data_IF_669885660007
#
_entry.id   IF_669885660007
#
_cell.length_a   1.000
_cell.length_b   1.000
_cell.length_c   1.000
_cell.angle_alpha   90.00
_cell.angle_beta   90.00
_cell.angle_gamma   90.00
#
_symmetry.space_group_name_H-M   'P 1'
#
loop_
_entity.id
_entity.type
_entity.pdbx_description
1 polymer ?
#
# COMPACT_ATOMS: atom_id res chain seq x y z
N UNK A 1 8.81 22.73 -9.76
CA UNK A 1 8.35 21.07 -9.36
C UNK A 1 6.82 21.20 -10.14
N UNK A 2 6.19 19.89 -9.97
CA UNK A 2 4.96 19.63 -11.40
C UNK A 2 3.90 20.46 -10.65
N UNK A 3 3.72 20.65 -9.26
CA UNK A 3 2.31 21.14 -9.05
C UNK A 3 2.57 22.76 -9.42
N UNK A 4 3.66 23.64 -9.46
CA UNK A 4 3.67 24.94 -10.18
C UNK A 4 2.91 25.24 -11.42
N UNK A 5 3.15 24.22 -12.05
CA UNK A 5 3.06 23.44 -13.90
C UNK A 5 1.20 23.05 -14.58
N UNK A 6 1.47 22.56 -13.50
CA UNK A 6 -0.24 21.74 -13.57
C UNK A 6 -0.88 20.90 -12.78
N UNK A 7 -2.12 21.09 -12.54
CA UNK A 7 -3.04 19.85 -11.50
C UNK A 7 -2.41 18.37 -11.72
N UNK A 8 -1.88 17.90 -10.19
CA UNK A 8 -1.45 16.90 -10.17
C UNK A 8 -2.62 15.35 -9.87
N UNK A 9 -3.14 14.74 -10.24
CA UNK A 9 -4.15 14.05 -10.29
C UNK A 9 -3.89 12.30 -9.77
N UNK A 10 -2.45 12.56 -10.24
CA UNK A 10 -1.73 10.82 -10.53
C UNK A 10 -1.26 10.24 -9.79
N UNK A 11 -1.29 10.42 -7.98
CA UNK A 11 -0.69 9.75 -6.89
C UNK A 11 -0.76 8.57 -6.71
N UNK A 12 -1.80 7.88 -7.20
CA UNK A 12 -2.50 6.40 -7.34
C UNK A 12 -1.00 5.57 -8.29
N UNK A 13 -0.96 6.34 -9.23
CA UNK A 13 0.49 5.72 -10.18
C UNK A 13 2.08 5.99 -9.17
N UNK A 14 2.09 7.45 -9.07
CA UNK A 14 3.29 7.79 -8.32
C UNK A 14 2.80 9.21 -7.83
N UNK A 15 3.78 9.23 -6.34
CA UNK A 15 3.28 10.23 -5.35
C UNK A 15 4.54 11.11 -5.76
N UNK A 16 4.41 12.25 -5.11
CA UNK A 16 5.59 13.60 -5.32
C UNK A 16 6.62 13.13 -4.34
N UNK A 17 8.08 13.64 -4.45
CA UNK A 17 9.08 13.95 -3.38
C UNK A 17 9.06 15.41 -3.07
N UNK A 18 8.61 15.12 -1.45
CA UNK A 18 8.70 16.76 -1.12
C UNK A 18 9.87 16.84 -0.85
N UNK A 19 10.52 18.32 -1.34
CA UNK A 19 11.68 19.07 -0.98
C UNK A 19 12.53 18.53 -0.09
N UNK A 20 11.89 18.92 1.22
CA UNK A 20 12.76 18.87 2.50
C UNK A 20 12.83 17.42 2.28
N UNK A 21 12.36 16.34 1.93
CA UNK A 21 13.11 14.78 1.65
C UNK A 21 13.96 15.05 0.61
N UNK A 22 14.37 15.66 -0.16
CA UNK A 22 15.44 15.55 -0.85
C UNK A 22 16.76 15.93 -0.36
N UNK A 23 16.40 17.34 0.40
CA UNK A 23 17.76 18.23 1.15
C UNK A 23 18.05 17.12 2.16
N UNK A 24 18.05 16.57 2.77
CA UNK A 24 17.90 15.57 3.50
C UNK A 24 18.77 14.37 3.10
N UNK A 25 18.40 13.80 2.24
CA UNK A 25 19.07 13.03 1.74
C UNK A 25 20.39 13.31 1.30
N UNK A 26 20.78 14.46 0.76
CA UNK A 26 22.06 15.17 0.41
C UNK A 26 23.23 14.72 1.64
N UNK A 27 22.56 15.19 2.95
CA UNK A 27 23.27 14.53 4.09
C UNK A 27 22.97 13.90 4.47
N UNK A 28 22.12 12.84 4.27
CA UNK A 28 22.66 11.32 4.26
C UNK A 28 23.83 10.61 3.24
N UNK A 29 23.94 11.13 2.48
CA UNK A 29 24.92 11.19 1.30
C UNK A 29 26.34 11.05 1.55
N UNK A 30 26.49 13.01 2.27
CA UNK A 30 27.59 13.33 2.59
C UNK A 30 27.98 12.43 3.66
N UNK A 31 27.30 11.96 4.92
CA UNK A 31 27.47 11.18 6.11
C UNK A 31 28.44 10.11 5.62
N UNK A 32 27.34 9.36 4.36
CA UNK A 32 27.75 8.10 4.29
C UNK A 32 29.15 8.06 3.45
N UNK A 33 29.62 9.10 2.81
CA UNK A 33 30.40 9.10 2.32
C UNK A 33 31.96 9.52 2.97
N UNK A 34 31.72 10.22 3.99
CA UNK A 34 32.87 10.49 5.15
C UNK A 34 32.73 9.38 6.07
N UNK A 35 32.16 8.53 6.44
CA UNK A 35 31.69 7.39 7.54
C UNK A 35 32.04 6.15 7.11
N UNK A 36 31.72 5.82 5.85
CA UNK A 36 31.51 4.59 4.84
C UNK A 36 30.83 3.46 6.10
N UNK A 37 32.34 2.42 6.75
CA UNK A 37 31.74 1.19 7.57
C UNK A 37 31.30 1.89 8.83
N UNK A 38 31.59 2.87 9.31
CA UNK A 38 30.80 3.20 11.11
C UNK A 38 29.83 4.00 10.60
N UNK A 39 29.35 4.45 9.56
CA UNK A 39 27.95 4.68 9.06
C UNK A 39 27.04 3.77 9.07
N UNK A 40 27.65 2.76 8.08
CA UNK A 40 26.79 1.85 7.93
C UNK A 40 26.65 0.55 9.41
N UNK A 41 27.44 0.66 9.80
CA UNK A 41 27.51 -0.60 11.13
C UNK A 41 26.50 0.60 12.34
N UNK A 42 26.25 1.37 12.33
CA UNK A 42 25.86 2.21 13.09
C UNK A 42 24.55 3.23 13.04
N UNK A 43 24.75 4.02 12.06
CA UNK A 43 23.63 5.24 11.90
C UNK A 43 22.83 4.25 10.86
N UNK A 44 23.21 3.46 9.71
CA UNK A 44 22.25 3.07 8.84
C UNK A 44 21.01 1.71 9.53
N UNK A 45 22.03 0.92 10.52
CA UNK A 45 21.22 -0.03 10.96
C UNK A 45 20.05 0.88 12.16
N UNK A 46 20.45 2.25 13.08
CA UNK A 46 19.46 2.33 13.66
C UNK A 46 18.17 3.48 12.67
N UNK A 47 18.91 3.62 11.96
CA UNK A 47 17.88 4.54 10.50
C UNK A 47 16.88 3.31 10.31
N UNK A 48 16.76 1.77 9.88
CA UNK A 48 15.87 0.74 9.89
C UNK A 48 15.00 0.73 10.91
N UNK A 49 15.82 0.58 12.05
CA UNK A 49 14.61 0.43 13.49
C UNK A 49 13.60 1.65 13.19
N UNK A 50 14.08 2.98 13.37
CA UNK A 50 13.26 4.07 13.43
C UNK A 50 12.43 3.57 11.77
N UNK A 51 12.28 3.51 11.23
CA UNK A 51 11.59 3.25 9.98
C UNK A 51 10.48 1.98 10.51
N UNK A 52 11.47 0.90 10.81
CA UNK A 52 10.36 -0.21 11.63
C UNK A 52 9.16 0.05 12.57
N UNK A 53 9.79 0.97 13.48
CA UNK A 53 9.05 2.10 14.31
C UNK A 53 7.93 2.98 13.89
N UNK A 54 8.58 3.97 13.45
CA UNK A 54 6.88 4.98 12.78
C UNK A 54 6.18 4.44 11.61
N UNK A 55 6.70 3.22 11.21
CA UNK A 55 6.12 2.27 10.35
C UNK A 55 4.90 1.40 11.16
N UNK A 56 5.39 0.91 12.32
CA UNK A 56 4.29 0.11 13.25
C UNK A 56 3.51 1.00 14.13
N UNK A 57 4.13 2.38 14.38
CA UNK A 57 3.43 3.49 15.07
C UNK A 57 2.04 3.67 14.28
N UNK A 58 2.14 3.96 12.80
CA UNK A 58 1.27 4.08 12.23
C UNK A 58 0.35 2.96 11.97
N UNK A 59 0.59 2.09 12.14
CA UNK A 59 -0.56 0.80 11.31
C UNK A 59 -1.04 0.19 12.76
N UNK A 60 -0.05 0.77 14.42
CA UNK A 60 -0.54 -0.25 15.56
C UNK A 60 -0.22 -1.28 15.65
N UNK A 61 0.66 -1.93 15.30
CA UNK A 61 1.43 -3.25 15.49
C UNK A 61 2.84 -3.15 16.00
N UNK A 62 3.52 -4.11 16.66
CA UNK A 62 4.61 -4.13 17.14
C UNK A 62 5.73 -3.97 15.87
N UNK A 63 6.87 -3.24 16.14
CA UNK A 63 8.27 -3.21 15.20
C UNK A 63 8.79 -4.48 14.79
N UNK A 64 8.75 -5.34 15.81
CA UNK A 64 9.55 -6.31 15.74
C UNK A 64 8.75 -7.55 14.68
N UNK A 65 7.93 -7.34 13.72
CA UNK A 65 6.95 -7.79 12.94
C UNK A 65 6.95 -7.01 11.89
N UNK A 66 7.77 -6.07 11.79
CA UNK A 66 7.30 -5.19 10.59
C UNK A 66 9.39 -5.55 9.64
N UNK A 67 8.91 -5.66 8.34
CA UNK A 67 10.46 -6.07 7.77
C UNK A 67 10.51 -4.71 6.43
N UNK A 68 11.21 -4.28 5.72
CA UNK A 68 11.58 -3.44 5.12
C UNK A 68 11.65 -4.16 3.65
N UNK A 69 10.94 -4.12 2.70
CA UNK A 69 11.10 -4.73 1.32
C UNK A 69 12.22 -3.58 0.02
N UNK A 70 12.16 -4.26 -0.20
CA UNK A 70 12.81 -3.43 -1.69
C UNK A 70 11.79 -3.07 -2.39
N UNK A 71 10.64 -4.32 -2.53
CA UNK A 71 9.68 -3.22 -3.29
C UNK A 71 8.49 -4.15 -2.45
N UNK A 72 6.89 -4.03 -2.90
CA UNK A 72 5.86 -4.82 -2.82
C UNK A 72 5.89 -6.57 -3.28
N UNK A 73 6.02 -6.11 -4.36
CA UNK A 73 6.54 -7.68 -5.37
C UNK A 73 7.20 -8.32 -4.64
N UNK A 74 8.59 -8.11 -4.03
CA UNK A 74 9.65 -8.96 -3.45
C UNK A 74 8.62 -9.45 -2.22
N UNK A 75 8.00 -8.58 -1.16
CA UNK A 75 7.51 -9.49 -0.12
C UNK A 75 6.32 -10.06 -0.41
N UNK A 76 5.59 -9.73 -1.71
CA UNK A 76 4.66 -10.86 -1.93
C UNK A 76 5.17 -12.17 -2.55
N UNK A 77 6.22 -12.03 -3.29
CA UNK A 77 6.32 -13.62 -3.61
C UNK A 77 7.60 -14.25 -2.28
N UNK A 78 7.63 -13.47 -1.10
CA UNK A 78 8.22 -14.32 -0.06
C UNK A 78 7.10 -15.04 0.31
N UNK A 79 5.88 -14.20 0.58
CA UNK A 79 4.65 -14.92 1.18
C UNK A 79 4.33 -16.54 0.03
N UNK A 80 4.48 -15.87 -0.74
CA UNK A 80 3.31 -16.62 -1.83
C UNK A 80 4.45 -17.80 -2.19
N UNK A 81 5.77 -18.11 -2.15
CA UNK A 81 6.26 -19.15 -2.37
C UNK A 81 6.69 -20.35 -0.99
N UNK A 82 6.25 -19.76 0.41
CA UNK A 82 6.32 -19.99 1.94
C UNK A 82 5.33 -20.90 2.25
N UNK A 83 4.16 -19.81 2.04
CA UNK A 83 2.77 -20.58 2.94
C UNK A 83 2.71 -22.23 2.03
N UNK A 84 2.91 -22.70 3.80
CA UNK A 84 1.97 -24.31 2.64
C UNK A 84 0.91 -24.75 2.09
N UNK A 85 -0.21 -24.40 2.49
CA UNK A 85 -1.67 -24.38 1.64
C UNK A 85 -1.54 -23.42 0.69
N UNK A 86 -1.34 -24.31 -1.13
CA UNK A 86 -1.90 -23.77 -1.81
C UNK A 86 -3.05 -23.02 -2.02
N UNK A 87 -4.15 -22.82 -1.23
CA UNK A 87 -5.10 -22.24 -1.87
C UNK A 87 -5.11 -21.27 -1.19
N UNK A 88 -5.99 -20.13 -1.86
CA UNK A 88 -6.34 -17.95 -1.58
C UNK A 88 -7.65 -18.36 -2.21
N UNK A 89 -8.58 -17.22 -1.61
CA UNK A 89 -9.53 -16.42 -1.88
C UNK A 89 -9.21 -14.81 -2.78
N UNK A 90 -9.65 -14.22 -3.34
CA UNK A 90 -9.22 -13.06 -4.03
C UNK A 90 -10.39 -11.88 -4.60
N UNK A 91 -10.45 -10.74 -4.44
CA UNK A 91 -11.21 -10.07 -5.45
C UNK A 91 -10.69 -10.30 -7.06
N UNK A 92 -11.70 -10.45 -7.23
CA UNK A 92 -11.57 -10.45 -9.18
C UNK A 92 -11.32 -9.14 -9.60
N UNK A 93 -9.88 -9.09 -10.46
CA UNK A 93 -9.06 -7.73 -11.15
C UNK A 93 -8.65 -6.63 -10.00
N UNK A 94 -8.28 -7.57 -8.75
CA UNK A 94 -7.25 -7.04 -8.28
C UNK A 94 -6.03 -6.76 -8.47
N UNK A 95 -5.33 -6.02 -8.31
CA UNK A 95 -4.21 -5.50 -8.33
C UNK A 95 -2.98 -6.69 -9.02
N UNK A 96 -2.60 -6.50 -10.43
CA UNK A 96 -1.71 -7.46 -10.74
C UNK A 96 -0.30 -8.31 -9.87
N UNK A 97 0.02 -7.10 -8.73
CA UNK A 97 0.62 -7.88 -7.99
C UNK A 97 0.69 -8.41 -6.86
N UNK A 98 -0.61 -7.92 -6.66
CA UNK A 98 -1.17 -9.30 -5.23
C UNK A 98 -1.69 -10.53 -5.82
N UNK A 99 -2.42 -10.97 -7.13
CA UNK A 99 -3.06 -12.12 -7.79
C UNK A 99 -1.58 -12.97 -8.32
N UNK A 100 -0.78 -12.36 -9.07
CA UNK A 100 0.04 -12.74 -10.09
C UNK A 100 1.05 -13.66 -8.89
N UNK A 101 1.43 -13.25 -8.06
CA UNK A 101 2.60 -14.07 -7.20
C UNK A 101 1.68 -15.49 -6.87
N UNK A 102 0.22 -15.06 -6.02
CA UNK A 102 -0.01 -16.74 -5.83
C UNK A 102 -0.01 -17.99 -7.66
N UNK A 103 -0.60 -17.10 -8.62
CA UNK A 103 -0.53 -17.83 -9.63
C UNK A 103 0.35 -18.04 -10.07
N UNK A 104 1.70 -17.54 -9.96
CA UNK A 104 3.22 -18.34 -10.20
C UNK A 104 3.46 -19.05 -9.38
N UNK A 105 3.00 -19.46 -7.98
CA UNK A 105 3.37 -19.75 -6.93
C UNK A 105 2.47 -21.95 -6.98
N UNK A 106 1.92 -21.64 -7.84
CA UNK A 106 0.70 -22.77 -8.24
C UNK A 106 -0.76 -23.04 -7.04
N UNK A 107 -0.70 -21.71 -6.81
CA UNK A 107 -2.15 -21.98 -5.85
C UNK A 107 -3.27 -21.65 -6.72
N UNK A 108 -4.90 -22.37 -6.19
CA UNK A 108 -5.40 -22.73 -6.61
C UNK A 108 -6.56 -21.11 -5.95
N UNK A 109 -6.92 -20.41 -7.13
CA UNK A 109 -7.31 -19.11 -6.74
C UNK A 109 -8.86 -19.33 -7.03
N UNK A 110 -9.55 -18.82 -5.99
CA UNK A 110 -11.24 -18.61 -5.52
C UNK A 110 -11.89 -17.29 -5.86
N UNK A 111 -12.21 -16.88 -7.11
CA UNK A 111 -12.39 -15.21 -7.00
C UNK A 111 -13.85 -14.79 -6.72
N UNK A 112 -13.76 -13.83 -5.56
CA UNK A 112 -15.18 -13.00 -5.32
C UNK A 112 -15.31 -11.69 -6.09
N UNK A 113 -16.45 -11.64 -6.36
CA UNK A 113 -17.13 -10.02 -7.09
C UNK A 113 -17.21 -10.21 -8.33
N UNK A 114 -18.08 -9.17 -9.33
CA UNK A 114 -18.20 -9.16 -10.76
C UNK A 114 -17.08 -8.10 -11.10
N UNK A 115 -17.02 -8.58 -12.62
CA UNK A 115 -15.38 -7.91 -13.02
C UNK A 115 -16.02 -6.54 -13.10
N UNK A 116 -16.70 -5.25 -12.72
CA UNK A 116 -16.86 -4.23 -13.07
C UNK A 116 -17.08 -3.10 -12.02
N UNK A 117 -16.90 -3.26 -10.66
CA UNK A 117 -16.93 -2.02 -9.95
C UNK A 117 -15.94 -2.14 -8.81
N UNK A 118 -15.28 -2.93 -8.68
CA UNK A 118 -14.29 -3.68 -7.46
C UNK A 118 -14.91 -3.29 -6.19
N UNK A 119 -16.07 -3.60 -6.15
CA UNK A 119 -16.76 -3.47 -4.71
C UNK A 119 -17.49 -4.67 -4.45
N UNK A 120 -17.21 -5.36 -3.42
CA UNK A 120 -18.14 -6.43 -3.14
C UNK A 120 -18.69 -6.35 -1.41
N UNK A 121 -20.11 -6.79 -1.59
CA UNK A 121 -20.81 -6.77 0.13
C UNK A 121 -20.08 -7.49 0.83
N UNK A 122 -20.21 -7.31 2.55
CA UNK A 122 -19.47 -7.93 3.33
C UNK A 122 -20.33 -9.41 3.01
N UNK A 123 -21.35 -9.38 3.17
CA UNK A 123 -22.20 -10.24 2.91
C UNK A 123 -22.34 -11.49 2.52
N UNK A 124 -21.86 -10.88 0.66
CA UNK A 124 -21.03 -12.08 -0.13
C UNK A 124 -19.71 -12.00 0.46
N UNK A 125 -18.73 -11.43 1.05
CA UNK A 125 -17.42 -11.89 1.29
C UNK A 125 -17.98 -13.01 2.24
N UNK A 126 -18.64 -12.52 3.04
CA UNK A 126 -18.91 -13.90 4.53
C UNK A 126 -19.58 -15.28 3.73
N UNK A 127 -20.51 -15.29 2.56
CA UNK A 127 -21.27 -16.13 2.11
C UNK A 127 -19.97 -17.26 1.54
N UNK A 128 -19.43 -16.57 0.73
CA UNK A 128 -18.23 -17.34 -0.50
C UNK A 128 -16.99 -17.43 0.61
N UNK A 129 -16.58 -17.00 1.89
CA UNK A 129 -16.17 -17.69 2.97
C UNK A 129 -16.17 -18.94 3.70
N UNK A 130 -17.32 -18.27 3.88
CA UNK A 130 -18.04 -20.13 4.85
C UNK A 130 -18.26 -20.91 3.43
N UNK A 131 -18.43 -20.55 2.03
CA UNK A 131 -18.71 -22.14 1.49
C UNK A 131 -17.54 -22.86 1.20
N UNK A 132 -16.51 -21.96 1.14
CA UNK A 132 -15.24 -22.25 0.35
C UNK A 132 -14.18 -22.66 1.19
N UNK A 133 -14.24 -22.14 2.38
CA UNK A 133 -13.67 -22.41 3.53
C UNK A 133 -12.00 -21.83 3.24
N UNK A 134 -11.68 -21.09 2.49
CA UNK A 134 -10.36 -20.52 1.85
C UNK A 134 -9.34 -20.35 2.96
N UNK A 135 -7.83 -21.22 3.32
CA UNK A 135 -7.38 -20.92 3.99
C UNK A 135 -6.60 -19.53 4.61
N UNK A 136 -6.38 -18.59 3.17
CA UNK A 136 -5.99 -17.27 3.24
C UNK A 136 -7.02 -16.38 2.20
N UNK A 137 -7.16 -15.60 2.76
CA UNK A 137 -7.92 -13.88 1.99
C UNK A 137 -7.16 -13.04 1.55
N UNK A 138 -6.48 -12.90 0.31
CA UNK A 138 -6.11 -11.42 -0.01
C UNK A 138 -6.95 -10.84 -0.60
N UNK A 139 -6.75 -9.28 -0.17
CA UNK A 139 -7.25 -8.48 -0.89
C UNK A 139 -6.41 -6.71 -0.74
N UNK A 140 -7.06 -6.01 -1.75
CA UNK A 140 -6.22 -4.79 -1.65
C UNK A 140 -7.44 -3.65 -0.69
N UNK A 141 -6.79 -3.24 0.17
CA UNK A 141 -7.55 -2.10 1.41
C UNK A 141 -8.13 -0.94 -0.02
N UNK A 142 -7.53 -0.12 -0.56
CA UNK A 142 -8.15 0.83 -1.33
C UNK A 142 -7.90 -0.13 -3.05
N UNK A 143 -8.58 -0.34 -3.62
CA UNK A 143 -9.43 -0.77 -4.73
C UNK A 143 -8.52 0.02 -6.03
N UNK A 144 -7.56 -0.32 -6.59
CA UNK A 144 -6.54 0.60 -7.33
C UNK A 144 -7.51 1.55 -8.50
N UNK A 145 -8.68 0.38 -9.39
CA UNK A 145 -9.24 1.33 -10.20
C UNK A 145 -10.82 1.63 -9.94
N UNK A 146 -11.62 1.66 -8.37
CA UNK A 146 -12.52 2.00 -8.35
C UNK A 146 -12.00 2.83 -7.09
N UNK A 147 -11.46 2.98 -6.07
CA UNK A 147 -10.97 3.63 -4.99
C UNK A 147 -12.23 2.92 -3.85
N UNK A 148 -12.72 2.28 -3.77
CA UNK A 148 -13.44 1.18 -3.03
C UNK A 148 -12.20 0.88 -1.88
N UNK A 149 -12.91 1.62 -1.05
CA UNK A 149 -12.12 1.34 0.71
C UNK A 149 -12.88 0.17 1.61
N UNK A 150 -12.04 -0.62 1.42
CA UNK A 150 -12.57 -2.07 2.77
C UNK A 150 -11.78 -1.52 4.12
N UNK A 151 -12.85 -1.69 4.83
CA UNK A 151 -12.87 -1.44 6.24
C UNK A 151 -12.92 -3.05 6.92
N UNK A 152 -11.28 -2.87 7.29
CA UNK A 152 -10.19 -3.97 7.57
C UNK A 152 -11.26 -4.38 9.16
N UNK A 153 -11.60 -3.40 10.11
CA UNK A 153 -12.37 -4.16 11.54
C UNK A 153 -13.64 -4.83 10.52
N UNK A 154 -14.31 -4.63 9.67
CA UNK A 154 -15.33 -5.46 9.57
C UNK A 154 -14.90 -6.54 8.69
N UNK A 155 -13.93 -6.64 7.98
CA UNK A 155 -13.14 -8.02 7.38
C UNK A 155 -12.50 -8.80 8.36
N UNK A 156 -11.95 -8.01 9.23
CA UNK A 156 -11.05 -8.89 10.30
C UNK A 156 -12.13 -10.15 11.02
N UNK A 157 -13.11 -9.20 11.62
CA UNK A 157 -14.05 -10.03 12.30
C UNK A 157 -14.69 -11.17 11.43
N UNK A 158 -14.94 -11.10 10.28
CA UNK A 158 -15.40 -11.92 9.48
C UNK A 158 -14.87 -13.25 8.81
N UNK A 159 -13.14 -13.00 8.50
CA UNK A 159 -11.85 -14.09 8.33
C UNK A 159 -11.72 -14.80 9.65
N UNK A 160 -11.68 -13.94 11.13
CA UNK A 160 -11.78 -14.51 12.24
C UNK A 160 -12.79 -15.61 12.58
N UNK A 161 -13.66 -15.07 12.43
CA UNK A 161 -15.11 -16.07 12.56
C UNK A 161 -14.81 -16.91 11.73
N UNK A 162 -13.96 -17.75 10.73
CA UNK A 162 -13.65 -18.08 9.65
C UNK A 162 -12.48 -19.09 10.23
N UNK A 163 -11.80 -18.80 10.66
CA UNK A 163 -10.52 -19.36 10.93
C UNK A 163 -9.31 -19.03 9.55
N UNK A 164 -10.03 -17.88 8.67
CA UNK A 164 -9.36 -17.40 7.71
C UNK A 164 -7.70 -16.37 8.29
N UNK A 165 -6.96 -16.44 7.06
CA UNK A 165 -5.92 -15.50 7.49
C UNK A 165 -5.70 -14.16 6.58
N UNK A 166 -5.95 -13.42 6.74
CA UNK A 166 -6.17 -11.74 5.58
C UNK A 166 -4.79 -11.20 5.38
N UNK A 167 -4.52 -10.91 4.33
CA UNK A 167 -3.52 -10.46 3.66
C UNK A 167 -4.26 -9.17 2.62
N UNK A 168 -3.52 -8.17 3.38
CA UNK A 168 -4.08 -7.27 2.75
C UNK A 168 -2.96 -6.10 1.80
N UNK A 169 -2.96 -5.63 0.48
CA UNK A 169 -2.08 -5.06 -0.16
C UNK A 169 -2.54 -3.40 0.62
N UNK A 170 -2.33 -2.93 1.03
CA UNK A 170 -1.93 -1.66 2.10
C UNK A 170 -1.60 -0.14 0.99
N UNK A 171 -1.08 -0.74 -0.38
CA UNK A 171 -0.23 0.16 -1.54
C UNK A 171 -1.23 1.65 -1.75
N UNK A 172 -2.60 1.46 -1.71
CA UNK A 172 -3.44 2.53 -1.98
C UNK A 172 -3.57 3.08 -0.81
N UNK A 173 -3.35 2.50 0.58
CA UNK A 173 -3.90 3.33 1.78
C UNK A 173 -2.71 3.81 2.12
N UNK A 174 -1.53 3.33 2.52
CA UNK A 174 -0.55 3.78 3.04
C UNK A 174 0.14 4.99 3.33
N UNK A 175 0.35 6.03 4.06
CA UNK A 175 0.01 7.27 4.15
C UNK A 175 -1.19 8.28 3.43
N UNK A 176 -2.18 7.55 3.35
CA UNK A 176 -3.09 8.63 3.06
C UNK A 176 -4.32 8.57 3.66
N UNK A 177 -4.48 6.93 4.30
CA UNK A 177 -5.30 6.38 5.05
C UNK A 177 -5.14 6.20 6.34
N UNK A 178 -5.66 6.85 7.35
CA UNK A 178 -5.97 6.05 8.90
C UNK A 178 -6.24 4.82 8.70
N UNK A 179 -5.10 3.86 9.20
CA UNK A 179 -4.91 2.65 9.16
C UNK A 179 -4.44 1.88 10.40
N UNK A 180 -5.08 1.60 11.51
CA UNK A 180 -5.01 1.07 12.78
C UNK A 180 -5.19 -0.27 12.58
N UNK A 181 -4.01 -1.96 12.96
CA UNK A 181 -4.40 -3.02 13.09
C UNK A 181 -4.64 -3.40 14.24
N UNK A 182 -4.45 -2.64 15.45
CA UNK A 182 -4.34 -2.82 16.70
C UNK A 182 -5.51 -3.62 17.28
N UNK A 183 -5.83 -4.71 17.58
CA UNK A 183 -6.71 -5.31 17.90
C UNK A 183 -7.44 -6.36 17.01
N UNK A 184 -7.46 -6.02 15.34
CA UNK A 184 -7.42 -6.70 14.68
C UNK A 184 -6.68 -8.19 14.10
N UNK A 185 -7.53 -9.26 13.28
CA UNK A 185 -6.82 -10.19 12.78
C UNK A 185 -6.41 -9.96 11.34
N UNK A 186 -5.86 -9.17 11.30
CA UNK A 186 -4.91 -9.04 9.91
C UNK A 186 -3.53 -9.61 10.06
N UNK A 187 -3.29 -10.56 9.23
CA UNK A 187 -2.03 -11.44 9.42
C UNK A 187 -0.71 -11.04 8.31
N UNK A 188 -1.36 -10.21 7.14
CA UNK A 188 -0.29 -9.66 6.95
C UNK A 188 -0.66 -8.59 6.37
N UNK A 189 0.15 -7.10 5.92
CA UNK A 189 0.00 -6.01 5.34
C UNK A 189 1.33 -5.17 4.71
N UNK A 190 0.82 -5.44 3.19
CA UNK A 190 1.99 -5.09 2.73
C UNK A 190 2.00 -3.79 1.88
N UNK A 191 2.85 -2.96 1.73
CA UNK A 191 2.57 -1.46 1.05
C UNK A 191 4.11 -1.42 0.22
N UNK A 192 3.51 -0.54 -0.75
CA UNK A 192 4.84 0.09 -1.67
C UNK A 192 4.83 2.00 -1.19
N UNK A 193 5.61 2.67 -0.78
CA UNK A 193 5.71 3.79 -0.63
C UNK A 193 6.31 4.86 -1.27
N UNK A 194 6.33 4.42 -2.41
CA UNK A 194 6.48 5.46 -3.51
C UNK A 194 5.22 6.41 -3.89
N UNK A 195 3.66 5.86 -3.42
CA UNK A 195 2.79 6.42 -3.63
C UNK A 195 2.81 7.73 -2.89
N UNK A 196 1.20 7.23 -1.94
CA UNK A 196 0.97 8.04 -0.91
C UNK A 196 1.48 8.60 0.10
N UNK A 197 3.03 7.83 0.60
CA UNK A 197 3.37 8.20 1.64
C UNK A 197 4.92 9.20 0.82
N UNK A 198 5.08 9.58 -0.13
CA UNK A 198 5.82 10.19 -0.69
C UNK A 198 7.46 9.85 -0.99
N UNK A 199 7.61 8.18 -0.46
CA UNK A 199 8.72 8.12 -0.01
C UNK A 199 9.65 7.57 -0.77
N UNK A 200 8.91 7.66 -1.96
CA UNK A 200 10.47 7.29 -3.55
C UNK A 200 10.20 5.67 -3.85
N UNK A 201 10.45 5.65 -5.09
CA UNK A 201 11.06 4.22 -5.48
C UNK A 201 11.93 3.34 -4.85
N UNK A 202 11.78 2.26 -4.63
CA UNK A 202 12.76 1.34 -4.01
C UNK A 202 12.71 0.49 -3.18
N UNK A 203 11.85 0.97 -2.03
CA UNK A 203 11.29 0.59 -0.79
C UNK A 203 10.03 -0.09 -0.45
N UNK A 204 9.75 -0.51 0.11
CA UNK A 204 8.36 -0.80 0.87
C UNK A 204 8.53 -1.16 1.96
N UNK A 205 7.12 -1.35 2.69
CA UNK A 205 6.87 -2.30 4.50
C UNK A 205 5.70 -3.10 4.16
N UNK A 206 6.23 -4.71 4.75
CA UNK A 206 5.48 -5.09 5.37
C UNK A 206 5.33 -5.26 6.53
N UNK A 207 3.92 -5.75 7.00
CA UNK A 207 3.65 -6.33 8.91
C UNK A 207 3.22 -7.89 8.26
N UNK A 208 3.39 -8.68 9.27
CA UNK A 208 3.63 -10.35 9.55
C UNK A 208 3.04 -10.57 10.27
N UNK A 209 2.11 -11.44 10.62
CA UNK A 209 1.71 -11.76 11.76
C UNK A 209 2.78 -13.05 12.66
N UNK A 210 3.14 -13.51 13.75
CA UNK A 210 4.09 -14.98 13.88
C UNK A 210 2.61 -15.61 13.17
N UNK A 211 1.49 -15.96 13.58
CA UNK A 211 0.25 -17.02 13.04
C UNK A 211 0.81 -17.05 11.49
N UNK A 212 0.86 -16.23 10.56
CA UNK A 212 1.08 -16.38 9.07
C UNK A 212 2.68 -16.78 8.97
N UNK A 213 3.31 -16.67 9.62
CA UNK A 213 5.04 -16.76 9.66
C UNK A 213 4.94 -18.73 10.27
N UNK A 214 4.36 -18.80 10.98
CA UNK A 214 4.07 -20.48 11.61
C UNK A 214 3.31 -21.49 9.96
N UNK A 215 3.10 -20.65 9.20
CA UNK A 215 2.40 -21.44 8.09
C UNK A 215 3.57 -21.88 6.79
N UNK A 216 4.95 -20.92 6.98
CA UNK A 216 5.75 -20.96 5.99
C UNK A 216 6.21 -22.45 6.26
N UNK A 217 6.50 -22.94 4.71
CA UNK A 217 6.81 -24.43 4.49
C UNK A 217 8.58 -24.53 4.81
N UNK A 218 9.24 -23.14 4.21
CA UNK A 218 10.93 -23.34 4.28
C UNK A 218 11.38 -21.72 5.01
N UNK A 219 12.34 -22.28 4.77
CA UNK A 219 13.41 -20.26 5.43
C UNK A 219 13.87 -20.13 4.17
N UNK A 220 13.78 -19.14 3.89
CA UNK A 220 14.60 -17.98 2.71
C UNK A 220 15.77 -17.67 3.13
N UNK A 221 16.63 -18.25 3.19
CA UNK A 221 17.98 -17.92 3.24
C UNK A 221 18.44 -16.52 2.93
N UNK A 222 19.39 -16.24 4.19
CA UNK A 222 20.11 -14.83 4.20
C UNK A 222 21.28 -14.75 4.88
N UNK A 223 21.58 -13.34 4.55
CA UNK A 223 22.62 -13.00 5.38
C UNK A 223 21.97 -12.86 7.27
N UNK A 224 21.16 -12.02 6.58
CA UNK A 224 20.11 -11.27 7.96
C UNK A 224 19.54 -11.97 8.69
N UNK A 225 19.39 -13.18 8.85
CA UNK A 225 18.54 -14.64 9.42
C UNK A 225 19.57 -16.12 9.63
N UNK A 226 21.07 -15.35 9.12
CA UNK A 226 21.94 -16.67 9.23
C UNK A 226 22.06 -16.63 11.23
N UNK A 227 22.17 -17.49 11.46
CA UNK A 227 22.01 -17.76 13.01
C UNK A 227 23.43 -19.04 13.08
N UNK A 228 24.05 -19.13 14.49
CA UNK A 228 25.05 -20.06 15.00
C UNK A 228 24.67 -20.44 15.99
N UNK A 229 24.54 -22.19 16.24
CA UNK A 229 24.25 -22.12 17.65
C UNK A 229 25.85 -22.41 18.46
N UNK A 230 25.21 -23.18 19.53
CA UNK A 230 26.24 -23.60 20.52
C UNK A 230 27.65 -24.20 20.16
N UNK A 231 27.33 -24.97 19.61
CA UNK A 231 28.31 -25.68 18.70
C UNK A 231 29.16 -24.83 17.33
N UNK A 232 28.83 -23.78 16.93
CA UNK A 232 29.17 -22.77 16.06
C UNK A 232 28.73 -23.65 14.68
N UNK A 233 27.93 -24.15 14.76
CA UNK A 233 27.02 -24.72 13.33
C UNK A 233 26.11 -23.72 13.17
N UNK A 234 26.54 -23.42 11.39
CA UNK A 234 25.65 -22.43 10.86
C UNK A 234 24.49 -22.95 10.42
N UNK A 235 23.27 -22.09 10.62
CA UNK A 235 21.52 -22.45 10.33
C UNK A 235 20.69 -21.37 10.26
N UNK A 236 19.95 -21.33 9.27
CA UNK A 236 18.68 -20.50 8.86
C UNK A 236 17.51 -20.31 9.92
N UNK A 237 17.32 -19.02 10.23
CA UNK A 237 15.77 -19.22 11.66
C UNK A 237 14.49 -18.51 10.28
N UNK A 238 13.56 -19.58 10.39
CA UNK A 238 12.55 -18.44 9.53
C UNK A 238 11.89 -17.27 10.60
N UNK A 239 11.52 -16.00 10.21
CA UNK A 239 10.95 -15.16 10.52
C UNK A 239 10.88 -13.86 9.70
N UNK A 240 10.39 -13.15 10.49
CA UNK A 240 10.49 -11.70 9.55
C UNK A 240 11.68 -11.19 8.83
N UNK A 241 13.09 -11.60 9.25
CA UNK A 241 13.73 -11.25 8.78
C UNK A 241 14.04 -12.19 6.88
N UNK A 242 13.37 -12.75 6.81
CA UNK A 242 13.26 -13.53 5.42
C UNK A 242 13.00 -12.38 4.26
N UNK A 243 11.84 -11.78 4.64
CA UNK A 243 11.61 -10.76 4.00
C UNK A 243 12.90 -9.72 3.71
N UNK A 244 13.81 -9.49 4.22
CA UNK A 244 14.98 -8.31 4.12
C UNK A 244 16.66 -9.08 3.22
N UNK A 245 16.32 -9.79 2.58
CA UNK A 245 17.40 -10.83 1.96
C UNK A 245 18.91 -9.55 1.17
N UNK A 246 19.92 -9.54 1.84
CA UNK A 246 20.74 -8.88 1.67
C UNK A 246 20.99 -7.37 2.18
N UNK A 247 21.91 -6.64 1.17
CA UNK A 247 22.36 -5.40 1.98
C UNK A 247 21.02 -4.38 1.16
N UNK A 248 20.74 -2.92 1.99
CA UNK A 248 19.67 -2.17 1.34
C UNK A 248 20.48 -0.84 1.60
N UNK A 249 19.65 -0.07 0.33
CA UNK A 249 20.35 1.26 0.05
C UNK A 249 20.08 2.37 0.61
N UNK A 250 21.16 2.82 1.63
CA UNK A 250 20.82 3.93 2.56
C UNK A 250 20.08 5.04 2.41
N UNK A 251 20.39 5.54 0.90
CA UNK A 251 19.34 6.81 0.29
C UNK A 251 18.29 6.25 0.47
N UNK A 252 17.75 5.46 -0.20
CA UNK A 252 16.51 4.85 -0.73
C UNK A 252 15.35 4.71 0.72
N UNK A 253 16.39 4.15 1.72
CA UNK A 253 15.69 4.20 3.01
C UNK A 253 15.67 5.26 3.89
N UNK A 254 16.87 6.19 3.38
CA UNK A 254 16.88 7.42 4.14
C UNK A 254 15.99 8.25 3.42
N UNK A 255 15.62 8.43 2.39
CA UNK A 255 14.16 8.99 1.64
C UNK A 255 12.96 8.42 2.84
N UNK A 256 12.91 7.02 2.55
CA UNK A 256 11.83 6.16 3.16
C UNK A 256 11.52 6.67 4.84
N UNK A 257 12.50 7.14 5.16
CA UNK A 257 12.26 7.94 7.16
C UNK A 257 11.93 8.87 7.01
N UNK A 258 12.49 10.05 6.03
CA UNK A 258 11.88 11.28 6.24
C UNK A 258 10.99 11.33 5.90
N UNK A 259 10.35 10.73 5.07
CA UNK A 259 8.66 10.85 4.41
C UNK A 259 7.85 10.41 5.67
N UNK A 260 8.17 9.41 6.16
CA UNK A 260 7.60 8.41 7.79
C UNK A 260 7.52 9.93 8.48
N UNK A 261 8.74 10.88 8.78
CA UNK A 261 8.50 11.79 10.13
C UNK A 261 8.13 12.79 9.34
N UNK A 262 7.72 13.11 8.20
CA UNK A 262 7.02 14.43 7.80
C UNK A 262 5.29 13.76 8.07
N UNK A 263 5.13 12.40 7.59
CA UNK A 263 3.37 12.08 7.93
C UNK A 263 3.33 12.13 9.27
N UNK A 264 4.15 11.38 10.55
CA UNK A 264 3.91 11.59 11.78
C UNK A 264 3.92 13.25 11.66
N UNK A 265 4.48 13.69 11.28
CA UNK A 265 4.36 15.87 11.70
C UNK A 265 3.30 15.80 11.01
N UNK A 266 2.87 15.62 10.30
CA UNK A 266 1.50 16.20 9.85
C UNK A 266 0.39 15.45 10.30
N UNK A 267 0.52 14.59 10.83
CA UNK A 267 -0.60 13.59 11.27
C UNK A 267 -1.48 13.09 10.00
N UNK A 268 -1.20 11.22 10.30
CA UNK A 268 -2.15 10.58 8.74
C UNK A 268 -3.97 10.89 9.09
N UNK A 269 -4.52 11.39 10.37
CA UNK A 269 -5.53 11.68 10.05
C UNK A 269 -6.08 13.18 9.82
N UNK A 270 -5.01 13.92 10.18
CA UNK A 270 -5.59 15.39 9.23
C UNK A 270 -5.28 15.23 7.62
N UNK A 271 -4.29 14.24 7.07
CA UNK A 271 -3.91 13.46 5.87
C UNK A 271 -5.09 13.62 4.93
N UNK A 272 -5.54 12.15 5.69
CA UNK A 272 -7.13 11.66 4.94
C UNK A 272 -8.19 12.57 5.26
N UNK A 273 -8.09 13.29 6.43
CA UNK A 273 -9.37 14.27 6.21
C UNK A 273 -9.05 15.32 5.33
N UNK A 274 -7.70 16.40 4.91
CA UNK A 274 -8.06 17.02 3.93
C UNK A 274 -7.86 16.36 2.26
N UNK A 275 -7.49 14.75 1.96
CA UNK A 275 -7.61 14.39 0.76
C UNK A 275 -9.16 14.14 0.60
N UNK A 276 -9.92 13.35 2.49
CA UNK A 276 -11.86 13.28 1.94
C UNK A 276 -12.45 14.96 1.34
N UNK A 277 -11.72 15.89 1.92
CA UNK A 277 -12.44 17.53 1.65
C UNK A 277 -12.32 17.77 0.32
N UNK A 278 -10.78 17.18 -0.56
CA UNK A 278 -11.18 17.36 -1.45
C UNK A 278 -11.77 16.36 -2.99
N UNK A 279 -11.52 15.25 -2.01
CA UNK A 279 -12.67 14.08 -2.83
C UNK A 279 -13.97 14.60 -2.73
N UNK A 280 -14.43 14.93 -1.49
CA UNK A 280 -15.86 15.03 -1.64
C UNK A 280 -16.61 16.09 -2.59
N UNK A 281 -15.27 17.31 -2.75
CA UNK A 281 -15.58 18.51 -3.63
C UNK A 281 -15.32 18.16 -5.03
N UNK A 282 -14.51 17.55 -5.25
CA UNK A 282 -14.31 16.62 -6.80
C UNK A 282 -15.43 15.65 -7.62
N UNK A 283 -15.76 15.09 -6.48
CA UNK A 283 -17.28 14.53 -6.54
C UNK A 283 -18.57 15.05 -7.08
N UNK A 284 -18.66 15.65 -6.13
CA UNK A 284 -19.90 16.58 -5.96
C UNK A 284 -19.87 17.58 -7.44
N UNK A 285 -18.60 18.33 -7.67
CA UNK A 285 -18.76 19.08 -9.20
C UNK A 285 -18.96 18.21 -10.24
N UNK A 286 -18.17 16.85 -10.52
CA UNK A 286 -18.72 16.08 -11.46
C UNK A 286 -19.87 15.72 -11.71
N UNK A 287 -20.45 15.36 -10.22
CA UNK A 287 -22.21 14.61 -10.33
C UNK A 287 -22.80 16.02 -11.02
N UNK A 288 -22.80 17.20 -10.25
CA UNK A 288 -23.30 18.30 -10.61
C UNK A 288 -23.30 19.11 -12.35
N UNK A 289 -22.36 18.35 -13.41
CA UNK A 289 -22.09 18.18 -14.55
C UNK A 289 -22.39 17.50 -15.19
N UNK A 290 -23.43 16.19 -14.01
CA UNK A 290 -24.18 15.01 -14.43
C UNK A 290 -22.72 14.11 -15.37
N UNK A 291 -21.71 13.99 -15.13
CA UNK A 291 -20.26 13.08 -14.92
C UNK A 291 -20.74 11.98 -13.90
N UNK A 292 -20.64 10.53 -14.83
CA UNK A 292 -20.65 9.37 -13.71
C UNK A 292 -19.48 9.17 -13.09
N UNK A 293 -19.36 8.71 -12.04
CA UNK A 293 -18.78 7.80 -11.37
C UNK A 293 -18.81 6.86 -11.49
N UNK A 294 -17.46 5.82 -11.73
CA UNK A 294 -17.35 4.65 -11.67
C UNK A 294 -17.63 4.09 -9.96
N UNK A 295 -18.60 3.13 -9.94
CA UNK A 295 -18.56 2.53 -8.40
C UNK A 295 -19.49 3.12 -7.93
N UNK A 296 -20.08 3.36 -6.51
CA UNK A 296 -20.92 3.33 -6.12
C UNK A 296 -20.58 5.09 -5.83
N UNK A 297 -21.66 6.01 -6.21
CA UNK A 297 -21.63 7.29 -5.76
C UNK A 297 -22.29 7.84 -4.37
N UNK A 298 -22.44 7.21 -3.54
CA UNK A 298 -23.08 7.16 -2.25
C UNK A 298 -21.50 7.25 -1.52
N UNK A 299 -21.57 9.03 -1.59
CA UNK A 299 -20.27 9.05 -0.70
C UNK A 299 -20.01 8.71 0.80
N UNK A 300 -21.58 9.02 1.73
CA UNK A 300 -21.48 8.89 3.37
C UNK A 300 -20.91 7.53 3.74
N UNK A 301 -20.56 6.47 3.26
CA UNK A 301 -19.53 5.14 3.43
C UNK A 301 -18.12 5.62 3.18
N UNK A 302 -16.90 5.41 4.38
CA UNK A 302 -15.87 5.05 4.77
C UNK A 302 -15.64 3.97 3.06
N UNK A 303 -16.31 4.04 2.01
CA UNK A 303 -16.33 2.76 1.03
C UNK A 303 -15.02 3.40 -0.15
N UNK A 304 -15.07 4.74 -0.17
CA UNK A 304 -14.28 5.71 -1.21
C UNK A 304 -13.22 6.81 -0.19
N UNK A 305 -12.23 6.66 -0.82
CA UNK A 305 -11.06 8.16 -0.16
C UNK A 305 -10.46 8.68 -0.92
N UNK A 306 -9.84 8.42 -1.56
CA UNK A 306 -8.64 8.94 -2.59
C UNK A 306 -8.46 8.44 -3.90
N UNK A 307 -9.27 7.94 -4.45
CA UNK A 307 -9.56 7.32 -5.92
C UNK A 307 -10.73 7.91 -6.25
N UNK A 308 -11.29 8.62 -7.31
CA UNK A 308 -12.24 9.04 -8.18
C UNK A 308 -12.01 7.77 -9.69
N UNK A 309 -13.65 7.77 -10.14
CA UNK A 309 -13.07 6.90 -11.79
C UNK A 309 -14.09 7.56 -12.34
N UNK A 310 -14.12 7.86 -13.76
CA UNK A 310 -15.03 8.28 -14.61
C UNK A 310 -15.01 7.64 -15.91
N UNK A 311 -16.24 7.36 -16.49
CA UNK A 311 -16.25 6.40 -17.71
C UNK A 311 -14.74 7.16 -18.66
N UNK A 312 -13.99 6.50 -19.42
CA UNK A 312 -12.76 7.00 -20.72
C UNK A 312 -13.76 6.84 -21.94
N UNK A 313 -14.50 7.94 -22.04
CA UNK A 313 -14.72 8.60 -23.03
C UNK A 313 -13.79 9.28 -23.59
N UNK A 314 -14.16 9.38 -25.16
CA UNK A 314 -12.73 10.12 -25.94
C UNK A 314 -12.81 11.57 -26.01
N UNK A 315 -13.99 12.55 -25.71
CA UNK A 315 -14.33 13.48 -24.95
C UNK A 315 -13.28 14.70 -23.76
N UNK A 316 -13.39 13.34 -22.45
CA UNK A 316 -12.84 13.48 -21.66
C UNK A 316 -11.43 13.26 -21.34
N UNK A 317 -11.37 12.38 -22.44
CA UNK A 317 -9.58 11.85 -22.58
C UNK A 317 -9.21 13.39 -22.94
N UNK A 318 -9.58 13.94 -24.27
CA UNK A 318 -9.07 15.16 -25.11
C UNK A 318 -9.05 16.36 -24.45
N UNK A 319 -9.78 16.65 -23.43
CA UNK A 319 -9.88 17.39 -22.87
C UNK A 319 -9.23 18.19 -21.86
N UNK A 320 -9.32 16.92 -20.97
CA UNK A 320 -8.24 16.39 -19.60
C UNK A 320 -6.56 16.74 -20.53
N UNK A 321 -6.24 16.21 -21.40
CA UNK A 321 -4.99 16.19 -22.49
C UNK A 321 -4.57 17.42 -22.67
N UNK A 322 -5.59 18.88 -23.20
CA UNK A 322 -5.43 20.09 -23.95
C UNK A 322 -5.23 20.64 -22.39
N UNK A 323 -6.11 20.62 -21.47
CA UNK A 323 -5.78 21.58 -20.05
C UNK A 323 -4.67 21.18 -19.43
N UNK A 324 -3.47 19.94 -19.60
CA UNK A 324 -2.41 19.70 -18.93
C UNK A 324 -2.98 19.29 -17.72
N UNK A 325 -4.16 18.27 -16.83
CA UNK A 325 -3.69 17.79 -15.90
C UNK A 325 -3.70 16.44 -16.02
N UNK A 326 -3.06 16.25 -15.26
CA UNK A 326 -2.53 15.06 -15.07
C UNK A 326 -2.87 13.99 -14.28
N UNK A 327 -3.94 12.92 -14.91
CA UNK A 327 -4.42 12.02 -14.58
C UNK A 327 -4.17 10.22 -15.25
N UNK A 328 -4.38 9.52 -14.82
CA UNK A 328 -4.38 8.19 -15.57
C UNK A 328 -5.85 7.66 -16.39
N UNK A 329 -5.21 6.98 -17.20
CA UNK A 329 -6.49 6.49 -18.01
C UNK A 329 -6.09 4.81 -18.01
N UNK A 330 -7.10 3.86 -17.49
CA UNK A 330 -6.85 2.69 -17.18
C UNK A 330 -8.04 2.00 -17.74
N UNK A 331 -7.84 1.33 -18.43
CA UNK A 331 -8.41 0.66 -19.79
C UNK A 331 -10.27 1.87 -20.21
N UNK A 332 -11.51 1.22 -19.37
CA UNK A 332 -12.89 1.78 -19.63
C UNK A 332 -12.58 2.87 -18.49
N UNK A 333 -11.69 3.60 -17.89
CA UNK A 333 -11.63 4.11 -16.61
C UNK A 333 -10.61 5.79 -16.87
N UNK A 334 -11.08 6.70 -16.40
CA UNK A 334 -9.83 7.70 -16.72
C UNK A 334 -10.30 8.09 -14.65
N UNK A 335 -9.15 8.12 -14.18
CA UNK A 335 -8.47 7.97 -12.34
C UNK A 335 -8.54 9.01 -12.39
N UNK A 336 -8.90 9.71 -11.04
CA UNK A 336 -8.17 10.51 -10.61
C UNK A 336 -8.17 9.89 -8.90
N UNK A 337 -6.54 10.53 -8.43
CA UNK A 337 -6.19 9.96 -7.55
C UNK A 337 -5.75 11.73 -6.70
N UNK A 338 -6.31 11.84 -5.25
CA UNK A 338 -6.75 13.26 -4.82
C UNK A 338 -5.37 12.81 -3.41
N UNK A 339 -4.42 13.81 -3.34
CA UNK A 339 -3.49 13.84 -2.42
C UNK A 339 -3.62 15.29 -1.37
N UNK A 340 -3.02 14.64 -0.06
CA UNK A 340 -3.43 16.23 0.62
C UNK A 340 -2.57 17.29 0.34
N UNK A 341 -1.47 17.18 -0.61
CA UNK A 341 -0.84 18.12 -1.30
C UNK A 341 -1.30 19.28 -2.76
N UNK A 342 -2.37 18.37 -3.17
CA UNK A 342 -3.61 19.49 -3.69
C UNK A 342 -4.35 20.22 -3.19
N UNK A 343 -5.03 20.95 -3.79
CA UNK A 343 -5.39 22.22 -3.27
C UNK A 343 -6.93 22.38 -4.10
N UNK A 344 -7.53 23.40 -3.82
CA UNK A 344 -9.40 24.01 -4.02
C UNK A 344 -9.28 24.00 -5.49
N UNK A 345 -7.87 24.90 -5.79
CA UNK A 345 -8.03 25.25 -7.43
C UNK A 345 -7.61 24.36 -8.04
N UNK A 346 -6.95 23.26 -8.05
CA UNK A 346 -6.48 22.30 -8.38
C UNK A 346 -7.88 21.52 -8.84
N UNK A 347 -8.66 21.22 -7.87
CA UNK A 347 -9.82 21.05 -7.92
C UNK A 347 -11.04 21.73 -8.99
N UNK A 348 -10.78 22.54 -9.01
CA UNK A 348 -11.42 23.71 -9.90
C UNK A 348 -10.93 24.02 -11.28
N UNK A 349 -9.68 23.51 -11.19
CA UNK A 349 -9.55 23.56 -12.73
C UNK A 349 -9.23 22.31 -13.48
N UNK A 350 -9.66 21.53 -12.62
CA UNK A 350 -10.17 20.03 -12.77
C UNK A 350 -11.70 19.76 -13.22
N UNK A 351 -12.57 20.49 -12.42
CA UNK A 351 -13.70 20.65 -13.04
C UNK A 351 -14.03 21.43 -14.32
N UNK A 352 -13.38 22.32 -14.53
CA UNK A 352 -13.84 23.71 -15.28
C UNK A 352 -13.04 23.02 -16.98
N UNK A 353 -12.63 21.86 -16.75
CA UNK A 353 -12.20 21.14 -18.23
C UNK A 353 -14.07 20.26 -18.68
#
# INVERSE_FOLDING_TARGET
PVLEKRPYFNTAFAGLIHPHVEEKLVAIRRQYMQELTHYRLHEFEAMKEEIRTLSADILGVSAGNMALLHNYSSGMNVITQNLKNKKVMMMREDYPSLYLPFQTAGFEISYIGEQQNGKVSYAEIEAAIKAQKPPYFAISQVHYNSGWCVDLERLSIITKKYGVKLIVDGTQAFGAIETNLNGLDVDAYLASTYKWLMGGYGAGIAYISDALLADFSFCMASQNNLVFDDEGAMHYEPGIKMFEPGHKDHEVFGRLLEALKLTQQLGISNIEARIRTLSVRLSTGLQAQSVELIGDPDLDDFDRANILCIPNKKEYAEALAASKVDCSVRGKAIRFSIHAYNNEEDVDALLAV
#
